data_IF_854516452565
#
_entry.id   IF_854516452565
#
_cell.length_a   1.000
_cell.length_b   1.000
_cell.length_c   1.000
_cell.angle_alpha   90.00
_cell.angle_beta   90.00
_cell.angle_gamma   90.00
#
_symmetry.space_group_name_H-M   'P 1'
#
loop_
_entity.id
_entity.type
_entity.pdbx_description
1 polymer ?
#
# COMPACT_ATOMS: atom_id res chain seq x y z
N UNK A 1 -16.76 -12.66 11.98
CA UNK A 1 -15.71 -12.25 12.41
C UNK A 1 -14.80 -11.39 11.42
N UNK A 2 -14.35 -10.51 12.75
CA UNK A 2 -12.90 -9.59 11.95
C UNK A 2 -11.39 -9.87 12.12
N UNK A 3 -11.10 -10.21 11.10
CA UNK A 3 -9.35 -10.24 11.39
C UNK A 3 -9.03 -9.20 10.39
N UNK A 4 -7.78 -8.96 11.25
CA UNK A 4 -6.78 -7.79 10.19
C UNK A 4 -7.59 -6.53 9.51
N UNK A 5 -8.78 -6.42 10.13
CA UNK A 5 -9.69 -5.00 9.14
C UNK A 5 -10.96 -6.01 8.96
N UNK A 6 -10.66 -7.03 7.72
CA UNK A 6 -11.22 -7.87 7.49
C UNK A 6 -12.60 -8.30 7.59
N UNK A 7 -13.63 -8.51 7.16
CA UNK A 7 -15.01 -8.88 7.24
C UNK A 7 -14.84 -10.41 6.44
N UNK A 8 -14.92 -11.57 7.66
CA UNK A 8 -15.05 -12.95 7.38
C UNK A 8 -16.18 -13.28 7.59
N UNK A 9 -17.02 -13.96 6.72
CA UNK A 9 -18.12 -14.81 6.46
C UNK A 9 -18.47 -16.18 6.16
N UNK A 10 -19.15 -17.21 6.79
CA UNK A 10 -19.11 -18.70 6.35
C UNK A 10 -18.94 -18.93 4.66
N UNK A 11 -19.43 -17.64 3.73
CA UNK A 11 -19.21 -16.99 1.76
C UNK A 11 -18.69 -16.65 1.46
N UNK A 12 -18.24 -15.61 2.28
CA UNK A 12 -17.50 -13.93 1.70
C UNK A 12 -16.61 -13.74 2.23
N UNK A 13 -15.61 -13.06 1.99
CA UNK A 13 -14.82 -12.45 2.58
C UNK A 13 -14.79 -10.37 2.19
N UNK A 14 -14.88 -9.61 3.27
CA UNK A 14 -14.97 -8.19 2.77
C UNK A 14 -13.80 -7.43 2.90
N UNK A 15 -13.31 -6.81 2.56
CA UNK A 15 -12.18 -6.19 2.57
C UNK A 15 -12.71 -4.39 3.58
N UNK A 16 -11.61 -4.36 4.61
CA UNK A 16 -11.69 -3.18 4.95
C UNK A 16 -12.15 -2.54 3.92
N UNK A 17 -12.39 -0.59 4.47
CA UNK A 17 -12.47 0.60 3.66
C UNK A 17 -10.82 1.27 3.48
N UNK A 18 -10.39 1.01 2.40
CA UNK A 18 -8.72 1.78 2.36
C UNK A 18 -9.05 2.80 1.66
N UNK A 19 -8.48 3.92 2.25
CA UNK A 19 -8.47 5.26 1.27
C UNK A 19 -7.29 5.63 0.61
N UNK A 20 -6.92 5.68 -0.59
CA UNK A 20 -5.96 6.04 -1.52
C UNK A 20 -6.02 7.12 -1.91
N UNK A 21 -4.87 7.61 -1.05
CA UNK A 21 -4.52 9.23 -1.87
C UNK A 21 -4.59 9.07 -3.28
N UNK A 22 -5.51 10.45 -3.84
CA UNK A 22 -5.46 10.65 -5.81
C UNK A 22 -4.51 11.59 -5.51
N UNK A 23 -4.64 12.88 -4.37
CA UNK A 23 -3.42 13.87 -4.67
C UNK A 23 -2.16 14.07 -3.80
N UNK A 24 -1.29 13.20 -3.97
CA UNK A 24 0.38 13.19 -3.92
C UNK A 24 1.50 14.28 -3.80
N UNK A 25 1.24 15.24 -2.87
CA UNK A 25 2.39 16.13 -2.77
C UNK A 25 3.32 15.67 -2.05
N UNK A 26 3.32 15.22 -1.21
CA UNK A 26 4.68 14.86 -0.24
C UNK A 26 5.09 13.76 -0.34
N UNK A 27 6.14 13.47 0.24
CA UNK A 27 6.66 12.00 0.26
C UNK A 27 6.05 11.52 1.64
N UNK A 28 5.03 12.33 2.68
CA UNK A 28 4.31 11.10 3.56
C UNK A 28 3.09 10.89 2.68
N UNK A 29 2.67 11.33 1.61
CA UNK A 29 1.14 11.19 0.82
C UNK A 29 1.94 9.73 -0.04
N UNK A 30 2.95 9.96 -0.40
CA UNK A 30 3.54 8.23 -1.11
C UNK A 30 3.46 7.42 0.16
N UNK A 31 4.25 7.41 1.17
CA UNK A 31 4.25 6.76 1.81
C UNK A 31 2.86 5.79 2.00
N UNK A 32 1.82 6.75 2.57
CA UNK A 32 0.67 6.82 2.53
C UNK A 32 0.06 5.54 1.56
N UNK A 33 0.15 5.84 -0.24
CA UNK A 33 -0.37 5.30 -0.91
C UNK A 33 0.60 4.26 -0.89
N UNK A 34 1.81 4.09 -1.16
CA UNK A 34 2.24 2.85 -0.73
C UNK A 34 2.27 1.83 0.18
N UNK A 35 1.60 2.17 1.53
CA UNK A 35 1.14 1.27 2.32
C UNK A 35 -0.28 0.76 2.06
N UNK A 36 -1.30 1.87 1.27
CA UNK A 36 -2.48 1.21 1.25
C UNK A 36 -2.38 0.45 0.17
N UNK A 37 -1.58 0.06 -1.04
CA UNK A 37 -1.55 -0.80 -2.10
C UNK A 37 -0.75 -1.75 -1.36
N UNK A 38 0.00 -2.09 -0.52
CA UNK A 38 0.98 -3.05 -0.18
C UNK A 38 0.02 -3.86 0.78
N UNK A 39 -1.02 -3.14 1.97
CA UNK A 39 -2.20 -4.51 1.94
C UNK A 39 -2.94 -4.56 1.11
N UNK A 40 -3.50 -4.07 -0.06
CA UNK A 40 -4.32 -4.54 -1.14
C UNK A 40 -3.59 -5.51 -2.33
N UNK A 41 -1.78 -5.81 -1.89
CA UNK A 41 -1.51 -6.79 -2.96
C UNK A 41 -2.24 -7.78 -2.63
N UNK A 42 -2.58 -8.32 -1.17
CA UNK A 42 -2.74 -9.18 -0.95
C UNK A 42 -4.26 -9.81 -1.71
N UNK A 43 -5.19 -9.15 -1.43
CA UNK A 43 -5.89 -9.30 -2.58
C UNK A 43 -6.54 -9.08 -3.85
N UNK A 44 -5.89 -8.36 -4.34
CA UNK A 44 -5.86 -8.15 -6.17
C UNK A 44 -4.72 -8.77 -6.68
N UNK A 45 -3.91 -9.30 -6.34
CA UNK A 45 -2.49 -9.92 -7.08
C UNK A 45 -1.89 -8.83 -7.93
N UNK A 46 -1.04 -8.09 -7.52
CA UNK A 46 -0.40 -6.64 -7.43
C UNK A 46 1.19 -7.16 -8.05
N UNK A 47 1.52 -7.31 -9.70
CA UNK A 47 2.50 -7.58 -9.45
C UNK A 47 3.64 -7.11 -8.55
N UNK A 48 5.05 -7.68 -8.11
CA UNK A 48 5.93 -6.85 -7.05
C UNK A 48 6.65 -6.06 -8.05
N UNK A 49 6.47 -6.19 -9.35
CA UNK A 49 7.03 -5.24 -10.61
C UNK A 49 6.59 -3.88 -10.60
N UNK A 50 5.22 -3.74 -10.31
CA UNK A 50 4.52 -2.93 -10.35
C UNK A 50 4.86 -1.74 -9.49
N UNK A 51 4.96 -2.75 -8.45
CA UNK A 51 5.11 -1.76 -7.38
C UNK A 51 6.51 -1.19 -7.00
N UNK A 52 7.83 -1.73 -7.55
CA UNK A 52 8.79 -1.26 -7.52
C UNK A 52 9.52 0.52 -7.87
N UNK A 53 8.53 1.00 -8.72
CA UNK A 53 8.77 2.36 -9.03
C UNK A 53 8.39 3.13 -8.02
N UNK A 54 7.28 2.52 -7.08
CA UNK A 54 6.72 3.32 -5.65
C UNK A 54 8.32 2.93 -4.67
N UNK A 55 8.39 1.98 -4.40
CA UNK A 55 9.50 1.87 -3.58
C UNK A 55 10.86 2.85 -4.07
N UNK A 56 11.06 3.13 -5.11
CA UNK A 56 12.11 3.90 -5.68
C UNK A 56 12.34 5.17 -5.10
N UNK A 57 10.80 5.54 -5.33
CA UNK A 57 10.63 6.79 -4.66
C UNK A 57 10.47 7.19 -3.39
N UNK A 58 10.48 6.04 -2.73
CA UNK A 58 10.87 6.36 -1.08
C UNK A 58 11.85 6.19 -0.56
N UNK A 59 13.32 5.70 -1.45
CA UNK A 59 14.46 5.62 -0.95
C UNK A 59 14.99 7.45 -0.85
N UNK A 60 15.49 7.28 0.22
CA UNK A 60 15.86 8.54 0.61
C UNK A 60 17.31 8.60 0.69
N UNK A 61 17.81 9.81 0.49
CA UNK A 61 19.69 10.14 -0.10
C UNK A 61 20.41 8.82 0.81
N UNK A 62 21.53 8.49 0.60
CA UNK A 62 22.28 7.97 1.02
C UNK A 62 22.89 8.26 2.19
N UNK A 63 23.12 8.35 3.15
CA UNK A 63 24.59 8.93 4.26
C UNK A 63 25.66 9.62 3.63
N UNK A 64 26.50 9.12 2.28
CA UNK A 64 27.44 9.60 1.84
C UNK A 64 26.99 10.27 0.56
N UNK A 65 25.97 10.26 -0.05
CA UNK A 65 25.52 11.24 -1.32
C UNK A 65 25.42 12.55 -0.73
N UNK A 66 26.63 13.13 0.23
CA UNK A 66 26.14 14.57 0.61
C UNK A 66 26.63 15.85 -0.53
#
# INVERSE_FOLDING_TARGET
>A
VTFLGVGITSSHVTPPQIKIPRDIKTLHDMQQLVGSLQWLRNIVLIPPETMAPLYDLLKGKKPWEQ
#
